data_IF_244380154890
#
_entry.id   IF_244380154890
#
_cell.length_a   1.000
_cell.length_b   1.000
_cell.length_c   1.000
_cell.angle_alpha   90.00
_cell.angle_beta   90.00
_cell.angle_gamma   90.00
#
_symmetry.space_group_name_H-M   'P 1'
#
loop_
_entity.id
_entity.type
_entity.pdbx_description
1 polymer ?
#
# COMPACT_ATOMS: atom_id res chain seq x y z
N UNK A 1 28.47 15.13 -14.07
CA UNK A 1 28.27 15.76 -12.88
C UNK A 1 26.74 15.01 -13.00
N UNK A 2 26.52 14.35 -11.65
CA UNK A 2 25.07 13.95 -11.37
C UNK A 2 24.83 14.05 -10.07
N UNK A 3 23.73 14.63 -9.52
CA UNK A 3 23.97 14.60 -7.80
C UNK A 3 21.94 14.10 -7.29
N UNK A 4 21.55 13.53 -6.13
CA UNK A 4 20.33 13.22 -6.34
C UNK A 4 20.27 13.26 -4.57
N UNK A 5 19.29 13.49 -4.15
CA UNK A 5 19.05 13.40 -2.81
C UNK A 5 17.66 12.92 -2.90
N UNK A 6 17.62 12.00 -1.79
CA UNK A 6 15.99 11.15 -1.56
C UNK A 6 15.17 11.11 -0.17
N UNK A 7 14.38 11.76 -0.20
CA UNK A 7 13.43 10.75 1.50
C UNK A 7 12.59 10.15 1.16
N UNK A 8 12.96 9.44 2.21
CA UNK A 8 11.84 7.64 1.63
C UNK A 8 10.93 7.52 2.71
N UNK A 9 9.84 7.47 2.53
CA UNK A 9 9.13 7.22 3.63
C UNK A 9 8.30 5.75 3.42
N UNK A 10 8.91 4.51 4.16
CA UNK A 10 8.61 3.19 3.95
C UNK A 10 7.79 2.60 5.03
N UNK A 11 6.34 2.82 4.62
CA UNK A 11 5.46 2.08 5.72
C UNK A 11 5.13 0.43 5.65
N UNK A 12 4.69 -0.15 6.03
CA UNK A 12 4.06 -1.27 6.20
C UNK A 12 3.81 -1.65 5.04
N UNK A 13 2.42 -1.15 4.64
CA UNK A 13 1.40 -0.81 3.45
C UNK A 13 1.85 -0.13 2.30
N UNK A 14 2.98 0.89 2.26
CA UNK A 14 2.90 1.96 1.12
C UNK A 14 4.47 2.00 1.81
N UNK A 15 4.80 2.42 0.24
CA UNK A 15 6.34 3.24 0.03
C UNK A 15 6.03 4.33 -0.43
N UNK A 16 6.84 6.12 0.04
CA UNK A 16 7.00 6.97 -0.55
C UNK A 16 8.17 7.43 -0.58
N UNK A 17 8.43 8.37 -1.97
CA UNK A 17 9.66 9.09 -1.88
C UNK A 17 9.39 10.00 -2.73
N UNK A 18 10.39 11.16 -2.48
CA UNK A 18 10.53 12.48 -3.00
C UNK A 18 11.70 12.74 -3.13
N UNK A 19 12.31 13.47 -4.10
CA UNK A 19 13.99 13.47 -4.29
C UNK A 19 14.03 14.92 -5.06
N UNK A 20 15.13 15.47 -5.25
CA UNK A 20 15.86 16.63 -6.14
C UNK A 20 16.99 15.96 -6.96
N UNK A 21 16.91 16.32 -7.85
CA UNK A 21 18.33 16.08 -8.52
C UNK A 21 19.14 16.88 -9.64
N UNK A 22 19.66 17.25 -9.32
CA UNK A 22 20.67 18.14 -10.32
C UNK A 22 21.89 17.39 -11.25
N UNK A 23 21.65 17.83 -12.83
CA UNK A 23 22.39 17.10 -13.52
C UNK A 23 23.76 18.73 -14.11
N UNK A 24 24.63 18.31 -14.33
CA UNK A 24 25.03 18.98 -15.67
C UNK A 24 26.06 18.24 -16.24
N UNK A 25 26.11 18.28 -17.42
CA UNK A 25 26.64 17.65 -18.95
C UNK A 25 27.53 18.37 -19.90
N UNK A 26 28.54 18.28 -20.49
CA UNK A 26 29.23 19.11 -21.66
C UNK A 26 28.83 18.18 -22.85
N UNK A 27 28.36 18.71 -23.81
CA UNK A 27 28.59 17.58 -25.18
C UNK A 27 28.90 18.66 -26.09
N UNK A 28 30.04 17.82 -26.47
CA UNK A 28 30.66 18.46 -27.92
C UNK A 28 30.04 17.51 -28.97
N UNK A 29 29.28 18.75 -29.49
CA UNK A 29 28.51 18.66 -31.07
C UNK A 29 29.84 19.02 -32.38
N UNK A 30 29.44 17.80 -32.84
CA UNK A 30 30.66 17.83 -34.17
C UNK A 30 29.86 17.92 -35.66
N UNK A 31 29.85 19.03 -36.11
CA UNK A 31 29.23 19.03 -37.56
C UNK A 31 29.95 18.54 -38.54
N UNK A 32 29.43 18.28 -39.74
CA UNK A 32 29.81 17.80 -41.04
C UNK A 32 30.91 18.56 -41.56
N UNK A 33 31.15 19.76 -41.50
CA UNK A 33 31.99 20.86 -41.78
C UNK A 33 33.63 20.69 -40.74
N UNK A 34 33.21 19.65 -40.03
CA UNK A 34 34.60 19.31 -38.89
C UNK A 34 34.73 20.47 -37.72
N UNK A 35 33.61 21.59 -37.77
CA UNK A 35 33.56 22.15 -36.76
C UNK A 35 33.13 21.42 -35.43
N UNK A 36 33.43 21.58 -33.97
CA UNK A 36 33.07 21.66 -33.40
C UNK A 36 32.61 22.59 -32.00
N UNK A 37 31.19 22.56 -31.52
CA UNK A 37 30.86 23.45 -30.70
C UNK A 37 30.57 22.70 -29.41
N UNK A 38 30.89 23.14 -28.47
CA UNK A 38 30.43 22.63 -26.85
C UNK A 38 29.76 23.59 -26.31
N UNK A 39 28.53 22.66 -25.87
CA UNK A 39 27.31 22.57 -25.32
C UNK A 39 27.39 22.54 -24.02
N UNK A 40 27.24 22.95 -22.80
CA UNK A 40 26.55 22.94 -21.67
C UNK A 40 25.39 23.05 -21.30
N UNK A 41 24.93 21.23 -20.79
CA UNK A 41 23.59 21.17 -20.12
C UNK A 41 23.68 21.66 -18.67
N UNK A 42 22.77 22.26 -17.55
CA UNK A 42 22.42 22.01 -16.75
C UNK A 42 20.73 21.80 -16.50
N UNK A 43 20.78 21.26 -15.46
CA UNK A 43 19.20 20.67 -14.91
C UNK A 43 19.46 20.53 -13.44
N UNK A 44 17.81 20.84 -13.19
CA UNK A 44 17.35 20.40 -11.67
C UNK A 44 16.03 20.23 -12.05
N UNK A 45 15.67 19.12 -10.86
CA UNK A 45 14.13 18.89 -11.03
C UNK A 45 13.81 17.85 -9.97
N UNK A 46 12.36 17.83 -9.90
CA UNK A 46 12.17 16.74 -8.51
C UNK A 46 11.41 15.66 -9.31
N UNK A 47 11.14 14.65 -8.43
CA UNK A 47 10.69 13.23 -8.77
C UNK A 47 9.67 13.25 -7.66
N UNK A 48 8.76 12.72 -7.44
CA UNK A 48 7.55 12.31 -6.45
C UNK A 48 7.26 10.38 -7.00
N UNK A 49 7.24 9.83 -6.05
CA UNK A 49 6.67 8.42 -6.18
C UNK A 49 5.97 8.03 -4.72
N UNK A 50 5.02 6.95 -4.89
CA UNK A 50 3.69 6.04 -3.97
C UNK A 50 3.53 5.09 -4.81
N UNK A 51 3.49 4.14 -4.14
CA UNK A 51 3.50 2.47 -4.54
C UNK A 51 2.81 1.59 -2.93
N UNK A 52 1.51 1.26 -3.40
CA UNK A 52 1.29 0.01 -2.55
C UNK A 52 0.61 -1.01 -3.84
N UNK A 53 0.42 -2.20 -2.80
CA UNK A 53 -0.73 -3.11 -3.93
C UNK A 53 -1.14 -2.78 -4.84
N UNK A 54 -2.28 -1.77 -4.68
CA UNK A 54 -3.19 -1.33 -5.47
C UNK A 54 -3.00 -0.45 -6.65
N UNK A 55 -1.79 -0.23 -6.53
CA UNK A 55 -1.60 1.04 -7.61
C UNK A 55 0.08 1.66 -7.23
N UNK A 56 0.56 2.65 -8.26
CA UNK A 56 1.84 3.36 -8.36
C UNK A 56 1.72 4.85 -8.84
N UNK A 57 2.03 5.35 -8.67
CA UNK A 57 2.69 6.76 -9.09
C UNK A 57 3.63 7.27 -8.97
N UNK A 58 4.32 7.79 -10.30
CA UNK A 58 5.37 8.35 -10.00
C UNK A 58 5.15 9.69 -10.91
N UNK A 59 5.87 10.57 -10.37
CA UNK A 59 6.12 12.25 -11.57
C UNK A 59 7.51 12.55 -11.17
N UNK A 60 8.33 12.93 -12.74
CA UNK A 60 9.43 13.34 -12.20
C UNK A 60 9.29 14.57 -13.26
N UNK A 61 9.62 15.73 -12.90
CA UNK A 61 9.91 17.13 -13.51
C UNK A 61 11.24 17.38 -13.38
N UNK A 62 11.64 17.12 -14.97
CA UNK A 62 13.65 17.92 -15.19
C UNK A 62 12.94 19.00 -15.75
N UNK A 63 14.01 20.15 -15.22
CA UNK A 63 14.15 21.88 -16.42
C UNK A 63 15.59 21.85 -16.65
N UNK A 64 16.26 21.73 -17.87
CA UNK A 64 17.15 21.73 -18.61
C UNK A 64 17.93 23.11 -19.18
N UNK A 65 18.51 23.47 -18.87
CA UNK A 65 19.13 24.66 -19.50
C UNK A 65 20.18 24.64 -20.27
N UNK A 66 20.19 24.68 -21.30
CA UNK A 66 21.56 24.29 -22.34
C UNK A 66 21.93 25.77 -22.99
N UNK A 67 23.37 25.44 -22.49
CA UNK A 67 24.42 26.97 -22.79
C UNK A 67 25.28 26.67 -23.78
N UNK A 68 24.95 27.33 -25.11
CA UNK A 68 25.74 27.74 -26.32
C UNK A 68 26.92 29.02 -25.78
N UNK A 69 27.79 28.16 -26.85
CA UNK A 69 28.78 29.03 -27.10
C UNK A 69 28.91 30.69 -27.41
N UNK A 70 27.98 30.91 -28.31
CA UNK A 70 27.51 32.00 -29.02
C UNK A 70 26.83 32.87 -27.32
N UNK A 71 26.51 32.51 -26.82
CA UNK A 71 25.67 33.12 -25.85
C UNK A 71 24.42 33.08 -25.85
N UNK A 72 23.80 32.33 -26.62
CA UNK A 72 22.51 32.22 -26.51
C UNK A 72 21.91 30.63 -25.66
N UNK A 73 21.22 30.75 -25.01
CA UNK A 73 20.44 29.62 -24.08
C UNK A 73 19.36 28.86 -25.07
N UNK A 74 19.12 27.81 -24.80
CA UNK A 74 17.84 26.93 -24.77
C UNK A 74 17.81 25.93 -23.49
N UNK A 75 15.93 25.98 -22.96
CA UNK A 75 15.44 25.72 -22.39
C UNK A 75 14.59 24.02 -22.66
N UNK A 76 14.63 23.28 -21.50
CA UNK A 76 13.46 21.85 -21.73
C UNK A 76 13.45 21.43 -20.92
N UNK A 77 11.79 21.74 -20.69
CA UNK A 77 10.84 21.26 -19.45
C UNK A 77 10.47 19.64 -19.76
N UNK A 78 10.96 18.56 -19.01
CA UNK A 78 10.61 17.14 -19.36
C UNK A 78 9.55 16.97 -17.93
N UNK A 79 8.28 16.54 -18.07
CA UNK A 79 7.56 16.18 -17.22
C UNK A 79 7.25 14.38 -17.41
N UNK A 80 7.48 13.42 -16.88
CA UNK A 80 7.33 12.10 -17.13
C UNK A 80 6.25 11.96 -15.80
N UNK A 81 5.05 11.11 -16.45
CA UNK A 81 4.18 10.83 -15.29
C UNK A 81 4.02 9.00 -15.49
N UNK A 82 4.21 8.20 -14.58
CA UNK A 82 3.47 6.44 -14.54
C UNK A 82 2.98 7.00 -13.72
N UNK A 83 1.69 5.72 -13.29
CA UNK A 83 0.57 5.19 -13.28
C UNK A 83 0.92 3.93 -13.52
N UNK A 84 0.38 3.25 -12.19
CA UNK A 84 -0.06 2.19 -12.05
C UNK A 84 -1.16 1.74 -11.76
N UNK A 85 -2.49 1.03 -11.93
CA UNK A 85 -3.23 0.98 -10.98
C UNK A 85 -3.65 -0.91 -11.15
N UNK A 86 -4.09 -1.44 -10.20
CA UNK A 86 -5.05 -3.00 -9.86
C UNK A 86 -6.54 -2.03 -9.16
N UNK A 87 -7.48 -2.45 -10.26
CA UNK A 87 -9.07 -2.91 -9.58
C UNK A 87 -9.50 -4.57 -9.27
N UNK A 88 -10.68 -3.65 -8.68
CA UNK A 88 -10.78 -5.37 -8.00
C UNK A 88 -12.88 -5.31 -8.58
N UNK A 89 -12.78 -5.98 -9.53
CA UNK A 89 -14.18 -5.84 -10.49
C UNK A 89 -15.07 -7.65 -9.58
N UNK A 90 -16.22 -7.29 -9.61
CA UNK A 90 -16.79 -9.15 -9.51
C UNK A 90 -17.31 -8.86 -11.38
N UNK A 91 -17.20 -10.80 -11.67
CA UNK A 91 -17.74 -10.27 -13.26
C UNK A 91 -18.66 -11.14 -13.07
N UNK A 92 -19.70 -11.42 -13.70
CA UNK A 92 -20.56 -12.29 -13.96
C UNK A 92 -20.20 -13.35 -14.91
N UNK A 93 -21.33 -14.71 -14.79
CA UNK A 93 -20.70 -15.90 -15.41
C UNK A 93 -20.79 -15.24 -17.06
N UNK A 94 -19.89 -15.82 -17.97
CA UNK A 94 -20.13 -15.13 -19.23
C UNK A 94 -20.05 -17.00 -19.72
N UNK A 95 -20.91 -16.71 -20.59
CA UNK A 95 -21.54 -18.02 -21.36
C UNK A 95 -20.28 -18.43 -22.59
N UNK A 96 -19.11 -17.27 -22.66
CA UNK A 96 -18.24 -17.61 -23.80
C UNK A 96 -17.12 -18.23 -22.94
N UNK A 97 -17.23 -18.20 -21.37
CA UNK A 97 -16.15 -18.55 -20.78
C UNK A 97 -16.57 -19.89 -19.46
N UNK A 98 -17.19 -21.36 -20.42
CA UNK A 98 -17.34 -22.28 -19.73
C UNK A 98 -17.25 -22.80 -18.10
N UNK A 99 -16.01 -22.52 -18.25
CA UNK A 99 -14.87 -22.74 -17.21
C UNK A 99 -15.27 -21.86 -15.66
N UNK A 100 -16.04 -20.58 -16.05
CA UNK A 100 -15.88 -19.11 -15.32
C UNK A 100 -17.65 -19.15 -14.81
N UNK A 101 -17.33 -19.70 -13.61
CA UNK A 101 -19.10 -19.72 -13.08
C UNK A 101 -19.14 -18.40 -12.39
N UNK A 102 -18.77 -17.19 -12.60
CA UNK A 102 -18.73 -15.65 -11.68
C UNK A 102 -17.53 -15.94 -11.19
N UNK A 103 -17.42 -14.63 -10.63
CA UNK A 103 -16.09 -14.33 -9.54
C UNK A 103 -15.17 -13.17 -9.69
N UNK A 104 -14.39 -12.61 -8.96
CA UNK A 104 -13.67 -11.39 -8.98
C UNK A 104 -12.42 -11.76 -9.86
N UNK A 105 -12.09 -10.58 -10.57
CA UNK A 105 -10.98 -10.15 -11.56
C UNK A 105 -10.29 -9.03 -11.01
N UNK A 106 -9.24 -9.22 -10.95
CA UNK A 106 -8.09 -8.37 -11.10
C UNK A 106 -7.36 -7.51 -11.83
N UNK A 107 -7.89 -6.71 -12.60
CA UNK A 107 -7.79 -5.36 -13.67
C UNK A 107 -6.36 -4.64 -13.55
N UNK A 108 -5.41 -4.94 -14.25
CA UNK A 108 -3.96 -4.38 -14.16
C UNK A 108 -3.94 -3.66 -14.93
N UNK A 109 -3.54 -2.53 -15.35
CA UNK A 109 -3.33 -1.52 -15.80
C UNK A 109 -1.59 -0.60 -15.86
N UNK A 110 -1.01 -0.53 -16.61
CA UNK A 110 0.23 0.87 -16.19
C UNK A 110 0.05 1.90 -17.93
N UNK A 111 0.28 3.03 -17.40
CA UNK A 111 0.37 4.19 -18.49
C UNK A 111 1.74 4.83 -17.91
N UNK A 112 2.40 5.31 -19.14
CA UNK A 112 3.59 6.16 -18.79
C UNK A 112 3.36 7.20 -19.70
N UNK A 113 3.51 8.81 -19.24
CA UNK A 113 2.55 10.08 -20.33
C UNK A 113 4.48 10.83 -20.13
N UNK A 114 5.08 11.31 -21.32
CA UNK A 114 6.14 11.72 -21.29
C UNK A 114 5.46 12.87 -22.13
N UNK A 115 5.76 14.32 -21.67
CA UNK A 115 6.06 15.29 -22.19
C UNK A 115 7.14 16.33 -21.91
N UNK A 116 7.62 16.58 -23.19
CA UNK A 116 8.84 17.54 -23.39
C UNK A 116 8.31 18.83 -23.60
N UNK A 117 8.48 20.24 -23.66
CA UNK A 117 8.25 21.89 -23.53
C UNK A 117 9.46 21.72 -23.76
N UNK A 118 9.95 22.57 -25.05
CA UNK A 118 10.92 23.17 -25.17
C UNK A 118 11.43 24.38 -25.96
N UNK A 119 12.24 25.55 -26.03
CA UNK A 119 12.31 26.88 -26.66
C UNK A 119 14.00 26.64 -26.56
N UNK A 120 13.92 26.43 -27.69
CA UNK A 120 15.89 26.51 -28.42
C UNK A 120 16.14 27.82 -28.93
N UNK A 121 17.25 28.31 -29.42
CA UNK A 121 17.54 28.98 -30.06
C UNK A 121 16.98 29.42 -31.68
N UNK A 122 16.75 28.57 -32.01
CA UNK A 122 15.81 28.51 -33.56
C UNK A 122 14.51 28.26 -33.42
N UNK A 123 14.47 26.85 -32.57
CA UNK A 123 13.02 26.44 -32.48
C UNK A 123 12.23 26.48 -31.20
N UNK A 124 10.97 26.22 -31.07
CA UNK A 124 10.27 25.66 -29.78
C UNK A 124 9.20 25.16 -29.92
N UNK A 125 8.70 24.14 -29.23
CA UNK A 125 7.37 23.13 -29.56
C UNK A 125 7.35 22.42 -28.28
N UNK A 126 6.25 21.54 -28.34
CA UNK A 126 5.73 19.98 -27.16
C UNK A 126 5.91 18.90 -28.06
N UNK A 127 6.62 18.16 -27.24
CA UNK A 127 6.26 16.72 -27.99
C UNK A 127 5.68 16.13 -26.80
N UNK A 128 5.06 14.91 -26.98
CA UNK A 128 4.25 14.26 -26.16
C UNK A 128 4.53 12.67 -26.19
N UNK A 129 4.71 11.89 -25.67
CA UNK A 129 4.48 10.40 -25.92
C UNK A 129 3.75 10.15 -25.06
N UNK A 130 2.88 8.57 -25.36
CA UNK A 130 2.07 7.99 -24.49
C UNK A 130 2.17 6.55 -24.71
N UNK A 131 2.52 5.92 -23.81
CA UNK A 131 3.07 4.42 -23.40
C UNK A 131 2.27 3.93 -22.85
N UNK A 132 1.01 3.29 -23.13
CA UNK A 132 -0.43 2.20 -22.63
C UNK A 132 0.12 0.96 -22.82
N UNK A 133 0.49 0.07 -21.29
CA UNK A 133 0.94 -1.07 -21.93
C UNK A 133 -0.45 -1.89 -21.41
N UNK A 134 -0.37 -3.66 -22.26
CA UNK A 134 -1.34 -4.26 -22.45
C UNK A 134 -2.42 -4.91 -21.14
N UNK A 135 -3.22 -4.34 -20.78
CA UNK A 135 -3.92 -4.73 -19.21
C UNK A 135 -4.12 -6.09 -19.23
N UNK A 136 -3.71 -6.51 -18.31
CA UNK A 136 -3.44 -7.64 -17.45
C UNK A 136 -4.66 -7.88 -16.78
N UNK A 137 -5.67 -9.17 -17.17
CA UNK A 137 -6.79 -9.44 -16.20
C UNK A 137 -6.49 -11.13 -15.38
N UNK A 138 -6.74 -10.88 -14.04
CA UNK A 138 -6.70 -12.17 -13.37
C UNK A 138 -7.99 -12.53 -12.33
N UNK A 139 -8.65 -13.66 -13.43
CA UNK A 139 -9.90 -14.32 -12.43
C UNK A 139 -9.72 -15.17 -11.58
N UNK A 140 -10.68 -14.82 -10.40
CA UNK A 140 -9.83 -15.31 -9.06
C UNK A 140 -11.27 -16.06 -8.71
N UNK A 141 -11.15 -17.40 -7.96
CA UNK A 141 -12.04 -17.84 -7.88
C UNK A 141 -13.28 -18.00 -6.51
N UNK A 142 -14.37 -17.93 -6.96
CA UNK A 142 -15.02 -17.22 -5.60
C UNK A 142 -15.33 -18.81 -4.61
N UNK A 143 -14.99 -18.99 -3.26
CA UNK A 143 -15.34 -19.87 -2.92
C UNK A 143 -16.45 -20.21 -2.35
N UNK A 144 -16.94 -21.56 -2.13
CA UNK A 144 -18.84 -21.73 -1.73
C UNK A 144 -18.50 -22.02 -0.29
N UNK A 145 -19.53 -21.01 0.88
CA UNK A 145 -19.88 -22.02 2.23
C UNK A 145 -21.41 -22.00 1.99
N UNK A 146 -21.63 -22.80 3.18
CA UNK A 146 -22.45 -23.38 3.30
C UNK A 146 -23.58 -22.45 4.44
N UNK A 147 -22.77 -21.43 5.30
CA UNK A 147 -23.26 -20.80 6.51
C UNK A 147 -23.05 -19.34 5.85
N UNK A 148 -23.12 -18.98 4.17
CA UNK A 148 -23.32 -17.30 4.34
C UNK A 148 -24.16 -17.35 3.29
N UNK A 149 -25.43 -18.30 3.16
CA UNK A 149 -26.34 -18.04 1.95
C UNK A 149 -26.62 -17.02 2.21
N UNK A 150 -27.40 -16.27 3.57
CA UNK A 150 -27.92 -14.96 3.54
C UNK A 150 -27.42 -14.07 4.55
N UNK A 151 -26.02 -14.62 4.87
CA UNK A 151 -25.21 -13.66 5.56
C UNK A 151 -25.23 -12.19 4.83
N UNK A 152 -25.01 -11.04 6.01
CA UNK A 152 -25.01 -9.53 5.13
C UNK A 152 -23.13 -9.55 4.87
N UNK A 153 -21.91 -10.12 5.52
CA UNK A 153 -21.01 -10.39 5.35
C UNK A 153 -20.39 -11.44 3.89
N UNK A 154 -21.34 -11.83 3.41
CA UNK A 154 -20.57 -12.73 2.42
C UNK A 154 -20.11 -12.15 0.88
N UNK A 155 -20.03 -10.98 0.71
CA UNK A 155 -19.63 -10.67 -0.63
C UNK A 155 -18.27 -9.97 0.27
N UNK A 156 -17.99 -9.79 0.95
CA UNK A 156 -16.60 -9.20 1.33
C UNK A 156 -15.65 -10.43 2.11
N UNK A 157 -16.70 -11.59 2.42
CA UNK A 157 -15.61 -12.46 3.19
C UNK A 157 -15.23 -13.30 1.48
N UNK A 158 -16.07 -13.27 0.17
CA UNK A 158 -15.44 -14.16 -0.38
C UNK A 158 -14.91 -13.43 -1.12
N UNK A 159 -14.99 -12.21 -1.58
CA UNK A 159 -13.48 -11.09 -1.97
C UNK A 159 -12.41 -11.37 -1.11
N UNK A 160 -12.62 -11.66 0.39
CA UNK A 160 -11.28 -11.32 0.67
C UNK A 160 -10.54 -13.08 0.82
N UNK A 161 -11.08 -14.42 0.25
CA UNK A 161 -10.69 -15.46 -0.01
C UNK A 161 -10.03 -15.28 -1.19
N UNK A 162 -11.05 -15.15 -2.42
CA UNK A 162 -10.91 -14.99 -3.53
C UNK A 162 -9.02 -14.09 -4.05
N UNK A 163 -9.19 -13.45 -3.12
CA UNK A 163 -7.87 -12.73 -2.99
C UNK A 163 -6.37 -13.23 -2.14
N UNK A 164 -6.89 -14.44 -1.47
CA UNK A 164 -6.07 -15.19 -0.65
C UNK A 164 -5.55 -14.62 0.99
N UNK A 165 -6.42 -13.60 1.14
CA UNK A 165 -6.20 -13.24 2.49
C UNK A 165 -6.63 -14.05 3.44
N UNK A 166 -7.91 -14.43 3.36
CA UNK A 166 -8.30 -15.86 4.23
C UNK A 166 -8.08 -17.09 3.05
N UNK A 167 -7.43 -17.82 3.48
CA UNK A 167 -7.13 -19.16 2.85
C UNK A 167 -7.66 -20.69 3.53
N UNK A 168 -7.89 -20.16 4.62
CA UNK A 168 -8.23 -22.07 5.86
C UNK A 168 -9.33 -22.68 4.53
N UNK A 169 -9.08 -23.65 4.59
CA UNK A 169 -9.74 -25.05 3.61
C UNK A 169 -11.06 -25.28 4.43
N UNK A 170 -12.13 -24.92 4.43
CA UNK A 170 -13.43 -25.06 4.82
C UNK A 170 -14.11 -24.74 4.03
N UNK A 171 -15.68 -25.48 4.27
CA UNK A 171 -16.89 -25.12 3.61
C UNK A 171 -17.24 -24.60 4.16
N UNK A 172 -17.80 -24.28 5.68
CA UNK A 172 -17.64 -23.33 6.52
C UNK A 172 -16.85 -21.93 7.06
N UNK A 173 -17.32 -20.80 7.09
CA UNK A 173 -16.66 -19.77 7.40
C UNK A 173 -17.04 -19.57 8.70
N UNK A 174 -17.87 -19.72 9.11
CA UNK A 174 -18.42 -19.70 11.02
C UNK A 174 -18.19 -18.14 11.02
N UNK A 175 -19.42 -17.46 10.68
CA UNK A 175 -19.23 -15.60 10.50
C UNK A 175 -19.07 -15.40 12.17
N UNK A 176 -20.19 -16.50 13.04
CA UNK A 176 -20.50 -15.43 14.43
C UNK A 176 -19.14 -15.91 15.30
N UNK A 177 -18.53 -17.18 15.07
CA UNK A 177 -17.52 -17.49 16.31
C UNK A 177 -16.33 -16.24 16.41
N UNK A 178 -15.89 -16.21 17.35
CA UNK A 178 -14.73 -15.08 17.79
C UNK A 178 -13.35 -15.18 17.00
N UNK A 179 -13.20 -14.05 16.16
CA UNK A 179 -11.72 -13.70 15.34
C UNK A 179 -10.80 -14.43 16.16
N UNK A 180 -9.62 -15.14 15.59
CA UNK A 180 -8.54 -15.36 16.68
C UNK A 180 -7.05 -14.25 16.01
N UNK A 181 -6.13 -13.71 16.77
CA UNK A 181 -5.56 -12.92 17.02
C UNK A 181 -4.68 -12.78 16.09
N UNK A 182 -3.92 -14.44 15.65
CA UNK A 182 -3.34 -14.88 14.84
C UNK A 182 -3.98 -14.62 13.57
N UNK A 183 -5.04 -15.39 13.24
CA UNK A 183 -5.62 -15.61 11.79
C UNK A 183 -5.89 -13.99 11.16
N UNK A 184 -6.17 -12.89 12.16
CA UNK A 184 -6.47 -11.73 11.85
C UNK A 184 -5.33 -10.44 11.59
N UNK A 185 -4.15 -11.52 12.16
CA UNK A 185 -2.46 -11.07 12.45
C UNK A 185 -1.86 -10.86 10.54
N UNK A 186 -2.32 -12.05 10.63
CA UNK A 186 -1.71 -12.91 9.21
C UNK A 186 -2.57 -12.09 7.90
N UNK A 187 -4.25 -12.26 7.77
CA UNK A 187 -4.69 -11.73 7.41
C UNK A 187 -4.52 -10.07 6.59
N UNK A 188 -4.03 -9.55 7.65
CA UNK A 188 -3.96 -8.13 7.52
C UNK A 188 -2.29 -8.02 6.75
N UNK A 189 -1.52 -9.07 7.42
CA UNK A 189 -0.11 -8.68 6.57
C UNK A 189 -0.68 -9.11 5.30
N UNK A 190 -1.30 -10.30 4.55
CA UNK A 190 -1.54 -10.53 3.42
C UNK A 190 -2.48 -9.19 2.42
N UNK A 191 -2.86 -8.83 3.35
CA UNK A 191 -3.77 -7.27 2.75
C UNK A 191 -2.78 -6.55 1.83
N UNK A 192 -1.80 -6.19 2.82
CA UNK A 192 -1.06 -5.27 2.45
C UNK A 192 0.56 -5.47 1.50
N UNK A 193 0.41 -7.10 1.49
CA UNK A 193 1.30 -7.97 0.41
C UNK A 193 3.03 -7.56 1.12
N UNK A 194 2.63 -7.97 2.48
CA UNK A 194 3.69 -7.86 3.27
C UNK A 194 4.87 -9.18 2.47
N UNK A 195 5.87 -8.44 1.87
CA UNK A 195 6.77 -9.33 1.02
C UNK A 195 7.78 -10.12 2.20
N UNK A 196 7.14 -11.39 2.22
CA UNK A 196 7.92 -12.49 2.94
C UNK A 196 8.89 -12.59 2.69
N UNK A 197 10.31 -12.06 3.37
CA UNK A 197 11.44 -13.49 3.09
C UNK A 197 11.60 -14.90 2.87
N UNK A 198 11.01 -15.19 1.73
CA UNK A 198 11.32 -16.68 1.68
C UNK A 198 12.72 -17.17 1.69
N UNK A 199 12.97 -17.37 3.21
CA UNK A 199 14.09 -18.05 3.35
C UNK A 199 14.88 -19.01 2.40
N UNK A 200 15.79 -19.04 1.78
CA UNK A 200 16.36 -20.04 0.99
C UNK A 200 16.24 -21.60 1.54
N UNK A 201 15.13 -22.37 1.53
CA UNK A 201 14.90 -23.31 2.05
C UNK A 201 15.98 -24.41 2.35
N UNK A 202 17.34 -24.13 1.30
CA UNK A 202 18.63 -25.10 1.06
C UNK A 202 19.14 -25.33 2.63
N UNK A 203 18.65 -24.37 3.29
CA UNK A 203 20.15 -23.89 4.60
C UNK A 203 18.95 -24.79 5.80
N UNK A 204 18.90 -26.41 6.00
CA UNK A 204 18.67 -26.99 7.15
C UNK A 204 19.33 -26.62 8.43
N UNK A 205 19.13 -25.55 8.71
CA UNK A 205 19.20 -24.61 10.29
C UNK A 205 17.83 -24.30 10.96
N UNK A 206 17.40 -25.01 11.35
CA UNK A 206 16.13 -24.90 12.43
C UNK A 206 16.40 -24.85 13.47
N UNK A 207 17.69 -23.98 13.96
CA UNK A 207 17.43 -23.17 15.17
C UNK A 207 17.76 -22.02 15.69
N UNK A 208 16.86 -21.19 14.79
CA UNK A 208 17.27 -20.15 15.09
C UNK A 208 15.73 -19.81 16.34
N UNK A 209 15.83 -19.00 17.42
CA UNK A 209 14.45 -19.10 18.17
C UNK A 209 13.40 -18.30 17.54
N UNK A 210 12.46 -19.06 17.78
CA UNK A 210 10.42 -18.48 17.41
C UNK A 210 10.58 -17.15 17.70
N UNK A 211 9.94 -16.15 17.34
CA UNK A 211 9.57 -14.60 17.94
C UNK A 211 8.62 -14.60 19.10
N UNK A 212 7.56 -15.67 19.19
CA UNK A 212 6.88 -15.91 20.00
C UNK A 212 7.17 -17.03 20.41
N UNK A 213 7.40 -17.89 21.91
CA UNK A 213 7.53 -19.17 22.07
C UNK A 213 6.32 -19.85 21.99
N UNK A 214 4.89 -19.38 22.06
CA UNK A 214 3.48 -19.67 21.72
C UNK A 214 2.86 -20.12 20.35
N UNK A 215 4.29 -19.44 19.64
CA UNK A 215 3.87 -19.35 17.87
C UNK A 215 4.58 -20.95 17.50
N UNK A 216 3.84 -22.17 17.08
CA UNK A 216 5.21 -22.98 16.14
C UNK A 216 5.31 -22.47 14.92
N UNK A 217 6.43 -22.44 14.37
CA UNK A 217 7.34 -22.25 13.39
C UNK A 217 6.32 -22.97 12.08
N UNK A 218 5.85 -24.34 12.47
CA UNK A 218 5.05 -25.04 11.48
C UNK A 218 3.52 -24.45 11.36
N UNK A 219 2.55 -23.56 11.85
CA UNK A 219 2.22 -22.67 11.77
C UNK A 219 2.31 -22.51 10.18
N UNK A 220 0.55 -22.69 9.53
CA UNK A 220 0.17 -22.24 7.96
C UNK A 220 0.02 -21.12 8.30
N UNK A 221 1.03 -20.12 7.52
CA UNK A 221 1.53 -18.56 7.26
C UNK A 221 2.06 -18.10 8.26
N UNK A 222 3.26 -18.41 9.22
CA UNK A 222 4.28 -18.06 10.02
C UNK A 222 4.77 -17.06 9.59
N UNK A 223 5.07 -17.09 8.61
CA UNK A 223 6.20 -15.65 7.54
C UNK A 223 5.11 -14.54 7.70
N UNK A 224 4.30 -14.70 7.40
CA UNK A 224 3.63 -13.64 7.83
C UNK A 224 3.09 -13.27 9.08
N UNK A 225 3.15 -13.84 10.24
CA UNK A 225 3.62 -13.22 11.35
C UNK A 225 4.93 -12.64 11.90
N UNK A 226 5.74 -13.09 10.87
CA UNK A 226 7.26 -12.72 11.33
C UNK A 226 7.80 -11.58 10.44
N UNK A 227 6.98 -11.32 9.21
CA UNK A 227 7.18 -10.01 8.55
C UNK A 227 6.54 -8.74 9.30
N UNK A 228 5.11 -9.17 9.93
CA UNK A 228 4.22 -8.24 10.51
C UNK A 228 4.96 -7.74 11.53
N UNK A 229 5.41 -8.67 12.15
CA UNK A 229 6.23 -8.18 13.51
C UNK A 229 7.50 -7.58 13.04
N UNK A 230 8.00 -7.72 12.16
CA UNK A 230 9.70 -7.29 12.00
C UNK A 230 9.23 -5.58 11.33
N UNK A 231 8.30 -5.61 10.25
CA UNK A 231 7.75 -4.37 10.19
C UNK A 231 6.82 -2.80 11.36
N UNK A 232 7.05 -3.84 12.83
CA UNK A 232 6.37 -3.34 13.66
C UNK A 232 4.70 -2.86 13.44
N UNK A 233 4.02 -3.83 12.44
CA UNK A 233 2.59 -4.28 12.76
C UNK A 233 1.90 -5.14 13.45
N UNK A 234 2.56 -5.53 14.57
CA UNK A 234 2.09 -6.44 15.56
C UNK A 234 3.23 -6.35 16.46
N UNK A 235 2.81 -6.49 17.90
CA UNK A 235 3.85 -6.63 18.49
C UNK A 235 2.76 -7.99 19.62
N UNK A 236 3.59 -8.89 20.74
CA UNK A 236 2.86 -9.72 21.41
C UNK A 236 2.35 -8.94 22.86
N UNK A 237 1.50 -9.23 23.37
CA UNK A 237 1.03 -9.50 24.35
C UNK A 237 2.07 -9.38 25.61
N UNK A 238 3.10 -10.33 26.00
CA UNK A 238 4.22 -9.64 26.40
C UNK A 238 5.21 -10.15 25.12
N UNK A 239 6.52 -9.31 25.79
CA UNK A 239 7.89 -10.14 25.41
C UNK A 239 8.35 -11.06 24.14
N UNK A 240 7.22 -12.11 24.89
CA UNK A 240 7.88 -13.54 24.79
C UNK A 240 6.47 -14.17 24.19
N UNK A 241 5.30 -13.59 23.99
CA UNK A 241 4.01 -14.33 23.90
C UNK A 241 2.67 -13.37 22.70
N UNK A 242 2.65 -13.87 22.05
CA UNK A 242 1.70 -13.68 20.98
C UNK A 242 0.28 -13.71 21.48
N UNK A 243 0.22 -14.81 22.15
CA UNK A 243 -1.68 -15.32 22.42
C UNK A 243 -2.44 -15.30 20.63
N UNK A 244 -2.26 -16.02 20.01
CA UNK A 244 -2.20 -16.95 19.15
C UNK A 244 -3.65 -16.97 19.25
N UNK A 245 -3.88 -17.93 19.97
CA UNK A 245 -5.49 -18.85 20.10
C UNK A 245 -6.36 -17.41 20.43
N UNK A 246 -5.73 -16.46 21.43
CA UNK A 246 -6.66 -15.34 22.14
C UNK A 246 -8.04 -14.75 20.92
N UNK A 247 -9.17 -14.52 21.36
CA UNK A 247 -9.69 -13.80 20.65
C UNK A 247 -9.25 -12.24 20.75
N UNK A 248 -9.47 -11.60 19.33
CA UNK A 248 -9.22 -10.59 18.69
C UNK A 248 -10.40 -9.86 19.58
N UNK A 249 -9.95 -8.35 20.30
CA UNK A 249 -10.78 -7.09 20.92
C UNK A 249 -10.66 -5.91 19.47
N UNK A 250 -11.56 -5.08 20.06
CA UNK A 250 -11.86 -4.03 18.86
C UNK A 250 -10.29 -3.66 18.60
N UNK A 251 -9.95 -2.84 19.85
CA UNK A 251 -9.14 -2.17 20.27
C UNK A 251 -7.81 -2.64 19.98
N UNK A 252 -7.67 -4.00 19.75
CA UNK A 252 -6.33 -4.72 19.14
C UNK A 252 -6.18 -4.34 17.45
N UNK A 253 -7.56 -4.97 17.44
CA UNK A 253 -7.97 -4.46 15.66
C UNK A 253 -7.36 -3.27 14.97
N UNK A 254 -8.37 -2.30 15.62
CA UNK A 254 -7.76 -0.82 15.55
C UNK A 254 -6.25 -0.66 15.34
N UNK A 255 -5.40 -0.69 16.57
CA UNK A 255 -4.04 -0.86 16.48
C UNK A 255 -3.39 -1.39 15.53
N UNK A 256 -3.73 -2.67 15.06
CA UNK A 256 -3.21 -3.50 14.21
C UNK A 256 -3.10 -2.73 12.89
N UNK A 257 -4.17 -2.31 12.71
CA UNK A 257 -5.04 -1.75 10.86
C UNK A 257 -4.14 -0.55 10.94
N UNK A 258 -3.98 0.40 11.90
CA UNK A 258 -3.59 1.72 12.00
C UNK A 258 -1.48 1.32 11.76
N UNK A 259 -1.20 0.50 12.57
CA UNK A 259 0.46 0.05 12.41
C UNK A 259 0.59 -0.44 10.94
N UNK A 260 -0.27 -0.87 10.46
CA UNK A 260 -0.71 -1.54 8.90
C UNK A 260 0.00 -0.24 8.27
N UNK A 261 -0.86 0.63 8.46
CA UNK A 261 -0.81 2.11 7.39
C UNK A 261 0.11 3.27 7.96
N UNK A 262 1.19 2.56 9.11
CA UNK A 262 1.68 3.79 9.55
C UNK A 262 1.34 4.75 10.25
N UNK A 263 0.25 4.68 10.15
CA UNK A 263 -0.91 6.46 10.39
C UNK A 263 -0.81 6.49 12.04
N UNK A 264 -0.08 5.84 12.84
CA UNK A 264 0.08 6.22 14.27
C UNK A 264 0.31 7.95 14.55
N UNK A 265 1.56 8.63 14.30
CA UNK A 265 1.36 9.53 14.07
C UNK A 265 0.43 10.31 13.57
N UNK A 266 -0.54 10.22 12.93
CA UNK A 266 -1.65 11.40 12.75
C UNK A 266 -2.78 11.60 14.02
N UNK A 267 -2.87 10.77 15.35
CA UNK A 267 -2.98 11.19 16.33
C UNK A 267 -2.77 12.56 17.05
N UNK A 268 -3.83 12.80 17.46
CA UNK A 268 -3.26 14.36 18.50
C UNK A 268 -1.97 14.43 19.41
N UNK A 269 -1.09 15.12 20.16
CA UNK A 269 -0.51 15.10 20.85
C UNK A 269 -1.19 14.33 22.21
N UNK A 270 -0.36 13.68 22.87
CA UNK A 270 -0.91 12.65 24.60
C UNK A 270 -1.47 14.06 25.16
N UNK A 271 -2.82 13.03 25.60
CA UNK A 271 -3.29 13.74 26.92
C UNK A 271 -4.85 13.85 26.39
N UNK A 272 -5.59 14.40 25.08
CA UNK A 272 -6.63 13.97 24.28
C UNK A 272 -7.90 12.99 24.71
N UNK A 273 -8.79 13.28 24.92
CA UNK A 273 -9.52 11.82 24.46
C UNK A 273 -10.46 11.99 23.07
N UNK A 274 -11.07 10.57 22.89
CA UNK A 274 -11.56 10.08 21.84
C UNK A 274 -13.11 10.71 22.19
N UNK A 275 -14.04 10.70 21.10
CA UNK A 275 -15.31 10.99 20.65
C UNK A 275 -16.29 10.61 21.61
N UNK A 276 -15.46 8.87 21.89
CA UNK A 276 -16.66 7.66 22.58
C UNK A 276 -16.66 8.12 23.94
N UNK A 277 -17.76 7.58 24.25
CA UNK A 277 -18.12 8.17 25.78
C UNK A 277 -17.75 6.72 26.62
N UNK A 278 -16.84 5.66 26.30
CA UNK A 278 -15.64 4.55 26.80
C UNK A 278 -14.98 5.44 26.86
N UNK A 279 -14.14 6.51 26.09
CA UNK A 279 -12.85 6.40 25.89
C UNK A 279 -11.92 6.27 27.07
N UNK A 280 -12.16 6.21 28.56
CA UNK A 280 -11.34 5.92 29.78
C UNK A 280 -11.73 4.73 29.60
N UNK A 281 -12.09 3.25 28.98
CA UNK A 281 -12.25 2.23 28.96
C UNK A 281 -10.94 1.92 27.64
N UNK A 282 -10.63 2.71 26.45
CA UNK A 282 -9.89 2.21 25.68
C UNK A 282 -8.26 2.26 26.72
N UNK A 283 -7.60 1.25 26.31
CA UNK A 283 -6.29 1.27 26.91
C UNK A 283 -5.26 2.19 26.13
N UNK A 284 -4.37 2.61 26.96
CA UNK A 284 -3.35 3.02 25.84
C UNK A 284 -2.39 3.16 24.90
N UNK A 285 -2.26 1.80 24.91
CA UNK A 285 -1.79 1.77 23.48
C UNK A 285 -2.61 1.40 22.54
N UNK A 286 -3.45 1.90 22.57
CA UNK A 286 -4.96 1.56 21.61
C UNK A 286 -5.47 2.76 20.79
N UNK A 287 -5.12 4.15 22.27
CA UNK A 287 -5.96 5.47 22.02
C UNK A 287 -5.60 5.79 20.41
N UNK A 288 -4.16 5.70 20.04
CA UNK A 288 -4.02 6.27 19.11
C UNK A 288 -4.84 5.90 17.55
N UNK A 289 -4.72 4.43 17.76
CA UNK A 289 -5.00 3.13 16.66
C UNK A 289 -6.77 3.84 16.62
N UNK A 290 -7.32 3.79 18.02
CA UNK A 290 -8.88 3.84 17.80
C UNK A 290 -9.08 5.18 17.27
N UNK A 291 -8.60 6.21 17.69
CA UNK A 291 -8.53 7.72 17.13
C UNK A 291 -8.62 7.79 15.82
N UNK A 292 -7.44 7.10 15.32
CA UNK A 292 -7.25 7.73 13.93
C UNK A 292 -8.06 6.70 12.97
N UNK A 293 -8.78 5.22 13.14
CA UNK A 293 -8.84 4.43 12.19
C UNK A 293 -10.57 5.02 12.10
N UNK A 294 -11.15 5.56 13.32
CA UNK A 294 -12.57 6.47 13.52
C UNK A 294 -12.28 7.27 12.47
N UNK A 295 -10.95 8.03 12.35
CA UNK A 295 -11.11 9.36 11.47
C UNK A 295 -11.42 8.78 10.08
N UNK A 296 -10.65 7.91 9.68
CA UNK A 296 -10.93 6.97 8.22
C UNK A 296 -11.90 6.25 8.06
N UNK A 297 -13.46 5.82 9.10
CA UNK A 297 -14.06 5.23 8.92
C UNK A 297 -14.23 3.95 8.39
N UNK A 298 -12.67 3.60 8.59
CA UNK A 298 -12.49 2.00 8.45
C UNK A 298 -12.84 0.91 9.86
N UNK A 299 -13.15 1.49 11.05
CA UNK A 299 -13.98 1.34 12.21
C UNK A 299 -14.68 2.41 12.99
N UNK A 300 -16.00 2.25 13.33
CA UNK A 300 -16.81 3.08 13.84
C UNK A 300 -17.48 2.26 15.57
N UNK A 301 -17.58 2.91 16.22
CA UNK A 301 -18.46 2.78 17.62
C UNK A 301 -19.85 2.48 17.08
N UNK A 302 -20.58 2.34 18.12
CA UNK A 302 -22.02 2.20 17.85
C UNK A 302 -22.83 3.11 19.17
N UNK A 303 -24.07 3.65 18.95
CA UNK A 303 -24.21 4.57 20.21
C UNK A 303 -23.75 5.67 21.05
N UNK A 304 -22.15 6.00 20.35
CA UNK A 304 -21.75 7.00 21.22
C UNK A 304 -20.35 6.02 21.63
N UNK A 305 -20.25 4.67 21.75
CA UNK A 305 -19.41 3.81 22.19
C UNK A 305 -18.58 2.76 21.21
N UNK A 306 -17.30 3.19 21.54
CA UNK A 306 -16.35 2.09 20.87
C UNK A 306 -16.71 0.62 20.97
N UNK A 307 -16.54 0.35 22.13
CA UNK A 307 -16.16 -0.68 23.25
C UNK A 307 -15.43 -1.31 22.78
N UNK A 308 -13.75 -0.96 23.20
CA UNK A 308 -12.65 -1.31 22.52
C UNK A 308 -12.47 -2.96 23.38
N UNK A 309 -12.68 -3.17 24.23
CA UNK A 309 -12.75 -5.15 24.79
C UNK A 309 -13.44 -5.80 24.60
N UNK A 310 -14.70 -5.52 23.60
CA UNK A 310 -15.64 -6.40 22.98
C UNK A 310 -14.84 -7.09 22.50
N UNK A 311 -14.88 -8.40 21.58
CA UNK A 311 -14.54 -9.70 20.85
C UNK A 311 -15.21 -9.38 19.53
N UNK A 312 -14.60 -9.60 18.42
CA UNK A 312 -14.91 -9.28 17.24
C UNK A 312 -15.13 -10.78 16.73
N UNK A 313 -16.46 -10.82 15.93
CA UNK A 313 -16.53 -12.04 15.23
C UNK A 313 -15.84 -12.07 13.80
N UNK A 314 -16.01 -13.33 13.32
CA UNK A 314 -14.83 -13.42 11.78
C UNK A 314 -15.74 -12.86 10.93
N UNK A 315 -17.12 -12.43 10.79
CA UNK A 315 -17.79 -11.64 9.50
C UNK A 315 -17.47 -10.27 10.32
N UNK A 316 -17.34 -9.91 11.45
CA UNK A 316 -16.62 -8.47 11.34
C UNK A 316 -15.55 -8.02 11.50
N UNK A 317 -14.39 -9.07 11.97
CA UNK A 317 -12.86 -8.80 11.54
C UNK A 317 -13.20 -8.66 9.80
N UNK A 318 -13.68 -9.64 8.86
CA UNK A 318 -13.39 -9.51 7.55
C UNK A 318 -14.31 -8.16 6.96
N UNK A 319 -15.32 -7.53 7.80
CA UNK A 319 -15.48 -6.07 7.12
C UNK A 319 -14.99 -5.15 7.99
N UNK A 320 -13.56 -5.43 8.85
CA UNK A 320 -12.61 -4.55 8.84
C UNK A 320 -11.94 -4.07 8.03
N UNK A 321 -11.45 -5.79 7.41
CA UNK A 321 -10.28 -5.86 6.08
C UNK A 321 -10.56 -5.13 4.91
N UNK A 322 -11.81 -5.44 4.73
CA UNK A 322 -12.62 -5.40 3.61
C UNK A 322 -12.51 -3.63 3.01
N UNK A 323 -12.94 -2.73 4.11
CA UNK A 323 -13.10 -1.79 4.58
C UNK A 323 -11.53 -0.85 4.68
N UNK A 324 -10.82 -1.50 5.53
CA UNK A 324 -9.01 -1.18 5.13
C UNK A 324 -8.57 -1.50 3.86
N UNK A 325 -9.02 -2.67 2.95
CA UNK A 325 -8.65 -2.76 1.07
C UNK A 325 -8.93 -1.52 0.58
N UNK A 326 -10.53 -1.18 0.94
CA UNK A 326 -11.27 -0.10 0.21
C UNK A 326 -10.12 1.24 0.51
N UNK A 327 -9.55 1.50 1.68
CA UNK A 327 -8.72 2.89 1.97
C UNK A 327 -7.95 2.54 1.30
N UNK A 328 -7.05 1.27 0.96
CA UNK A 328 -5.45 1.17 0.58
C UNK A 328 -6.22 1.52 -0.95
N UNK A 329 -7.12 1.20 -1.52
CA UNK A 329 -7.09 0.87 -3.20
C UNK A 329 -7.45 2.47 -3.11
N UNK A 330 -8.47 3.20 -2.58
CA UNK A 330 -9.15 4.92 -2.49
C UNK A 330 -8.24 5.51 -2.32
N UNK A 331 -8.60 5.88 -0.85
CA UNK A 331 -8.43 7.03 0.15
C UNK A 331 -6.99 7.22 -0.02
N UNK A 332 -6.06 5.85 0.08
CA UNK A 332 -4.56 5.96 0.03
C UNK A 332 -3.62 6.60 -0.61
N UNK A 333 -4.37 7.02 -1.86
CA UNK A 333 -3.71 7.18 -3.46
C UNK A 333 -4.36 9.01 -3.60
N UNK A 334 -5.63 9.36 -3.08
CA UNK A 334 -6.18 10.60 -3.00
C UNK A 334 -5.42 11.50 -1.82
N UNK A 335 -5.13 10.96 -0.53
CA UNK A 335 -4.40 11.56 0.47
C UNK A 335 -2.98 11.62 0.09
N UNK A 336 -1.94 10.93 -0.48
CA UNK A 336 -0.78 10.79 -1.00
C UNK A 336 -0.31 11.96 -1.59
N UNK A 337 -1.68 12.62 -2.55
CA UNK A 337 -1.25 14.20 -3.53
C UNK A 337 -1.13 15.19 -2.32
N UNK A 338 -2.21 15.11 -1.22
CA UNK A 338 -2.29 15.95 -0.30
C UNK A 338 -1.30 16.10 0.90
N UNK A 339 -1.02 15.00 1.26
CA UNK A 339 0.00 14.93 2.27
C UNK A 339 1.45 14.92 2.31
N UNK A 340 1.80 15.05 0.29
CA UNK A 340 3.17 14.72 0.50
C UNK A 340 3.58 16.01 -0.77
N UNK A 341 2.66 16.59 -1.53
CA UNK A 341 2.41 17.48 -2.56
C UNK A 341 2.22 18.85 -1.85
N UNK A 342 1.75 19.02 -0.61
CA UNK A 342 1.58 20.13 -0.06
C UNK A 342 2.37 20.55 1.47
N UNK A 343 2.94 19.41 1.89
CA UNK A 343 3.75 19.68 2.94
C UNK A 343 5.51 20.43 2.47
N UNK A 344 4.66 21.95 2.22
CA UNK A 344 6.12 22.76 2.64
C UNK A 344 6.96 22.77 3.93
N UNK A 345 8.23 22.41 3.71
CA UNK A 345 9.00 22.05 5.00
C UNK A 345 9.23 23.77 5.48
#
# INVERSE_FOLDING_TARGET
QMSKSYVTDKRPASDYSSGNAVIRKTYDIKYADGQIQTVVVSGSGQDASYENFWGAAETQIMEYVFDYPDGTVGTVTSRVNYTKSRTLNYEENLASLASFNGGYAVNSDADTISEYVYELPKDSGKIEFNSEYMPKVERLIVPKFRDLSAHWAKPGIEKLYSLGIFDDQSNFFSPNIAMKRYDFAVAVGKAIDLRVEVGNTKKKNNTKPTIFKDVKRTRANYEYLVAAYNKGVIKGVTAEKFNPEGNLTREQAATIIIRALGLEGKAPDPGYSTSYKDDSKISNYARDGVHVITQLGIMSGSGGYFKPHDTLTRAQAAAIIERFLQYLENDLKQNYRDDILFFEY
#
